data_IF_902226176316
#
_entry.id   IF_902226176316
#
_cell.length_a   1.000
_cell.length_b   1.000
_cell.length_c   1.000
_cell.angle_alpha   90.00
_cell.angle_beta   90.00
_cell.angle_gamma   90.00
#
_symmetry.space_group_name_H-M   'P 1'
#
loop_
_entity.id
_entity.type
_entity.pdbx_description
1 polymer ?
#
# COMPACT_ATOMS: atom_id res chain seq x y z
N UNK A 1 3.67 20.50 -0.74
CA UNK A 1 3.73 19.45 -2.29
C UNK A 1 3.76 20.36 -3.22
N UNK A 2 4.54 20.91 -4.35
CA UNK A 2 4.88 21.99 -5.24
C UNK A 2 4.93 21.37 -6.51
N UNK A 3 3.67 21.58 -7.78
CA UNK A 3 4.24 20.92 -9.04
C UNK A 3 4.88 19.30 -9.06
N UNK A 4 4.66 18.65 -8.01
CA UNK A 4 4.77 17.13 -8.29
C UNK A 4 4.08 16.47 -9.29
N UNK A 5 4.59 16.07 -10.37
CA UNK A 5 3.95 15.48 -11.32
C UNK A 5 4.67 14.00 -11.79
N UNK A 6 3.79 12.87 -11.76
CA UNK A 6 4.38 11.66 -12.07
C UNK A 6 2.75 10.93 -12.44
N UNK A 7 3.23 9.76 -13.57
CA UNK A 7 2.23 8.52 -13.88
C UNK A 7 2.66 7.15 -13.40
N UNK A 8 1.73 6.36 -13.18
CA UNK A 8 1.94 5.24 -13.15
C UNK A 8 1.35 4.07 -13.89
N UNK A 9 2.50 3.22 -14.66
CA UNK A 9 1.61 2.25 -15.62
C UNK A 9 0.97 1.15 -14.88
N UNK A 10 -0.21 0.57 -16.17
CA UNK A 10 -0.49 -0.75 -15.21
C UNK A 10 0.44 -2.06 -15.15
N UNK A 11 -0.02 -2.63 -13.94
CA UNK A 11 0.89 -3.61 -13.33
C UNK A 11 2.31 -3.21 -12.79
N UNK A 12 2.68 -1.87 -13.08
CA UNK A 12 3.64 -1.09 -12.74
C UNK A 12 4.04 -0.84 -10.64
N UNK A 13 5.49 -1.26 -10.59
CA UNK A 13 5.88 -0.93 -8.57
C UNK A 13 6.75 0.49 -9.16
N UNK A 14 6.45 1.51 -8.51
CA UNK A 14 7.02 2.72 -8.64
C UNK A 14 7.13 3.01 -6.75
N UNK A 15 8.49 2.91 -6.41
CA UNK A 15 9.34 3.38 -5.10
C UNK A 15 8.97 4.92 -5.11
N UNK A 16 8.91 5.01 -3.98
CA UNK A 16 9.16 6.91 -3.69
C UNK A 16 9.78 7.20 -2.50
N UNK A 17 10.69 7.59 -2.70
CA UNK A 17 12.07 8.22 -1.64
C UNK A 17 12.04 9.44 -1.04
N UNK A 18 12.70 9.91 -0.39
CA UNK A 18 13.40 11.27 0.03
C UNK A 18 13.74 11.56 1.60
N UNK A 19 14.02 12.18 1.83
CA UNK A 19 14.75 12.13 3.02
C UNK A 19 12.81 12.78 4.20
N UNK A 20 13.09 12.48 5.44
CA UNK A 20 11.88 13.59 6.28
C UNK A 20 11.68 14.91 5.50
N UNK A 21 10.49 15.09 5.81
CA UNK A 21 9.37 16.10 5.46
C UNK A 21 9.29 16.66 4.11
N UNK A 22 9.90 15.56 2.71
CA UNK A 22 10.22 16.04 1.80
C UNK A 22 8.54 15.50 1.16
N UNK A 23 7.42 15.41 1.65
CA UNK A 23 5.98 15.40 0.94
C UNK A 23 5.49 14.12 0.92
N UNK A 24 6.08 12.99 1.20
CA UNK A 24 5.62 11.49 1.07
C UNK A 24 4.75 11.33 1.41
N UNK A 25 4.63 11.45 2.65
CA UNK A 25 2.74 11.28 3.28
C UNK A 25 1.69 11.95 2.79
N UNK A 26 2.11 13.45 2.70
CA UNK A 26 1.00 14.24 2.09
C UNK A 26 0.79 14.06 0.62
N UNK A 27 1.81 13.45 -0.28
CA UNK A 27 1.57 12.63 -1.54
C UNK A 27 0.63 12.03 -1.49
N UNK A 28 0.87 10.89 -0.61
CA UNK A 28 -0.53 9.75 -0.76
C UNK A 28 -1.86 10.04 -0.11
N UNK A 29 -1.93 10.91 1.01
CA UNK A 29 -2.83 11.46 1.78
C UNK A 29 -3.40 12.35 0.66
N UNK A 30 -3.24 12.99 -0.62
CA UNK A 30 -3.64 13.50 -1.52
C UNK A 30 -4.05 12.37 -2.48
N UNK A 31 -3.48 12.06 -2.97
CA UNK A 31 -3.51 10.45 -3.97
C UNK A 31 -5.22 9.76 -3.75
N UNK A 32 -4.85 9.36 -1.75
CA UNK A 32 -6.25 8.99 -0.87
C UNK A 32 -7.32 9.62 -0.72
N UNK A 33 -7.21 10.99 -0.98
CA UNK A 33 -8.15 11.94 -0.47
C UNK A 33 -8.99 12.37 0.75
N UNK A 34 -7.60 12.16 1.45
CA UNK A 34 -7.11 12.53 2.65
C UNK A 34 -7.21 13.84 2.72
N UNK A 35 -6.21 14.92 2.08
CA UNK A 35 -6.43 15.95 2.05
C UNK A 35 -6.39 16.38 0.34
N UNK A 36 -7.11 17.37 0.33
CA UNK A 36 -7.78 18.03 -0.74
C UNK A 36 -6.47 18.83 -1.52
N UNK A 37 -6.06 18.54 -3.38
CA UNK A 37 -4.70 19.46 -3.51
C UNK A 37 -5.35 21.19 -3.61
N UNK A 38 -4.42 22.26 -3.48
CA UNK A 38 -4.85 23.56 -3.64
C UNK A 38 -5.07 23.48 -5.35
N UNK A 39 -4.44 22.71 -5.96
CA UNK A 39 -4.13 23.42 -7.69
C UNK A 39 -3.58 21.81 -7.78
N UNK A 40 -4.03 21.63 -9.30
CA UNK A 40 -3.38 20.29 -10.22
C UNK A 40 -4.76 19.11 -10.29
N UNK A 41 -4.14 18.19 -10.64
CA UNK A 41 -5.16 17.45 -11.41
C UNK A 41 -4.68 15.41 -10.79
N UNK A 42 -5.23 14.50 -11.00
CA UNK A 42 -5.40 13.22 -10.55
C UNK A 42 -5.99 12.56 -11.30
N UNK A 43 -5.52 11.87 -11.94
CA UNK A 43 -6.72 10.33 -12.52
C UNK A 43 -5.96 9.43 -12.25
N UNK A 44 -7.04 8.43 -12.40
CA UNK A 44 -7.17 7.06 -12.29
C UNK A 44 -7.84 6.64 -13.16
N UNK A 45 -7.58 5.03 -13.98
CA UNK A 45 -7.81 4.95 -15.27
C UNK A 45 -8.98 5.33 -16.27
N UNK A 46 -8.55 6.75 -16.21
CA UNK A 46 -8.71 7.61 -17.38
C UNK A 46 -9.69 9.05 -16.61
N UNK A 47 -10.54 8.50 -15.22
CA UNK A 47 -11.42 9.51 -14.54
C UNK A 47 -10.53 10.39 -13.66
N UNK A 48 -10.62 11.62 -13.77
CA UNK A 48 -10.51 12.45 -12.67
C UNK A 48 -10.97 12.29 -11.65
N UNK A 49 -10.13 11.90 -10.88
CA UNK A 49 -10.00 11.21 -9.07
C UNK A 49 -10.08 12.75 -8.46
N UNK A 50 -9.53 13.88 -8.94
CA UNK A 50 -8.99 15.09 -7.63
C UNK A 50 -9.85 15.38 -7.15
N UNK A 51 -9.42 15.04 -5.70
CA UNK A 51 -10.91 15.49 -4.22
C UNK A 51 -11.36 14.48 -4.37
N UNK A 52 -11.80 13.35 -4.47
CA UNK A 52 -12.78 12.22 -4.06
C UNK A 52 -11.99 11.88 -2.73
N UNK A 53 -13.43 11.06 -2.26
CA UNK A 53 -13.56 10.68 -0.92
C UNK A 53 -12.73 9.59 -0.46
N UNK A 54 -12.12 9.07 0.18
CA UNK A 54 -11.54 7.96 0.53
C UNK A 54 -12.22 6.59 0.07
N UNK A 55 -13.11 6.48 0.56
CA UNK A 55 -14.41 5.90 0.08
C UNK A 55 -14.51 5.57 -1.47
N UNK A 56 -14.82 6.77 -1.99
CA UNK A 56 -15.15 6.67 -3.53
C UNK A 56 -13.73 5.58 -4.18
N UNK A 57 -12.71 6.38 -3.88
CA UNK A 57 -11.35 5.85 -4.19
C UNK A 57 -11.34 3.97 -4.10
N UNK A 58 -11.88 3.84 -2.76
CA UNK A 58 -11.16 2.76 -2.33
C UNK A 58 -12.66 1.52 -3.45
N UNK A 59 -13.71 2.01 -3.62
CA UNK A 59 -14.89 1.56 -4.93
C UNK A 59 -14.24 1.66 -6.05
N UNK A 60 -13.01 2.81 -6.40
CA UNK A 60 -12.80 1.97 -8.33
C UNK A 60 -11.22 1.50 -8.36
N UNK A 61 -11.03 0.82 -6.53
CA UNK A 61 -10.18 0.06 -6.44
C UNK A 61 -9.02 0.50 -6.28
N UNK A 62 -8.80 1.67 -5.34
CA UNK A 62 -7.89 2.18 -5.03
C UNK A 62 -7.64 1.89 -3.65
N UNK A 63 -6.12 0.42 -3.10
CA UNK A 63 -5.96 0.19 -1.63
C UNK A 63 -5.04 0.89 -0.87
N UNK A 64 -4.69 0.50 0.41
CA UNK A 64 -3.52 1.23 1.03
C UNK A 64 -3.69 0.51 2.19
N UNK A 65 -2.36 0.57 2.60
CA UNK A 65 -2.21 0.20 4.25
C UNK A 65 -2.16 1.07 4.55
N UNK A 66 -1.86 1.03 6.31
CA UNK A 66 -2.35 1.66 7.22
C UNK A 66 -0.42 2.26 7.93
N UNK A 67 0.01 3.51 8.11
CA UNK A 67 1.27 3.57 8.98
C UNK A 67 0.89 3.25 10.32
N UNK A 68 0.09 3.56 10.44
CA UNK A 68 -0.31 2.80 11.76
C UNK A 68 -1.84 1.52 11.41
N UNK A 69 -1.18 0.41 12.30
CA UNK A 69 -1.66 -0.90 12.21
C UNK A 69 -3.61 -0.83 12.07
N UNK A 70 -4.64 -1.24 11.32
CA UNK A 70 -5.84 -1.12 11.17
C UNK A 70 -6.59 -2.29 11.26
N UNK A 71 -5.68 -3.07 12.27
CA UNK A 71 -6.30 -4.70 12.83
C UNK A 71 -7.87 -4.28 13.52
N UNK A 72 -9.00 -5.32 13.40
CA UNK A 72 -9.95 -4.97 14.72
C UNK A 72 -9.13 -6.22 16.09
N UNK A 73 -8.52 -5.88 16.76
CA UNK A 73 -7.96 -6.54 17.87
C UNK A 73 -8.78 -7.62 18.16
N UNK A 74 -10.05 -7.62 18.29
CA UNK A 74 -11.16 -8.35 18.76
C UNK A 74 -11.16 -9.65 17.74
N UNK A 75 -11.19 -9.56 16.63
CA UNK A 75 -11.52 -10.25 15.82
C UNK A 75 -10.39 -10.73 15.47
N UNK A 76 -10.76 -12.33 15.16
CA UNK A 76 -9.64 -13.29 14.41
C UNK A 76 -8.69 -12.58 13.03
N UNK A 77 -7.27 -13.30 12.96
CA UNK A 77 -6.88 -13.08 11.73
C UNK A 77 -7.62 -12.90 10.68
N UNK A 78 -8.37 -14.15 10.60
CA UNK A 78 -9.43 -14.54 9.53
C UNK A 78 -10.32 -13.72 9.22
N UNK A 79 -11.16 -13.11 10.03
CA UNK A 79 -12.01 -12.52 9.84
C UNK A 79 -11.69 -10.59 9.87
N UNK A 80 -10.79 -10.42 10.47
CA UNK A 80 -10.06 -9.36 9.69
C UNK A 80 -9.72 -9.23 8.52
N UNK A 81 -9.46 -10.19 7.42
CA UNK A 81 -9.44 -10.39 6.38
C UNK A 81 -10.59 -10.40 6.07
N UNK A 82 -11.74 -11.34 6.02
CA UNK A 82 -12.79 -11.01 5.62
C UNK A 82 -13.26 -10.12 5.36
N UNK A 83 -13.51 -8.98 6.54
CA UNK A 83 -14.09 -8.02 6.71
C UNK A 83 -13.79 -6.45 5.81
N UNK A 84 -12.32 -7.08 5.67
CA UNK A 84 -11.65 -5.78 4.56
C UNK A 84 -11.53 -6.32 3.28
N UNK A 85 -12.83 -7.34 2.86
CA UNK A 85 -13.24 -7.90 1.59
C UNK A 85 -13.97 -7.35 1.23
N UNK A 86 -15.07 -7.30 2.46
CA UNK A 86 -16.08 -6.60 2.49
C UNK A 86 -16.56 -5.54 1.34
N UNK A 87 -17.26 -5.40 0.25
CA UNK A 87 -17.45 -4.29 -0.49
C UNK A 87 -18.65 -3.81 0.31
N UNK A 88 -18.28 -2.54 0.76
CA UNK A 88 -19.60 -1.86 1.52
C UNK A 88 -20.86 -1.24 0.43
N UNK A 89 -21.28 -2.17 0.04
CA UNK A 89 -22.13 -1.95 -1.19
C UNK A 89 -23.53 -1.01 -0.85
N UNK A 90 -23.79 -0.69 -2.12
CA UNK A 90 -24.92 0.11 -2.05
C UNK A 90 -25.98 -0.47 -1.47
N UNK A 91 -27.03 0.31 -0.34
CA UNK A 91 -28.16 -0.49 0.03
C UNK A 91 -28.24 -1.39 1.02
N UNK A 92 -27.82 -1.38 2.58
CA UNK A 92 -27.98 -1.72 3.32
C UNK A 92 -29.17 -2.11 4.61
N UNK A 93 -29.95 -2.92 4.03
CA UNK A 93 -30.67 -3.50 5.08
C UNK A 93 -30.16 -5.12 5.04
N UNK A 94 -30.20 -5.73 3.43
CA UNK A 94 -30.32 -7.18 3.33
C UNK A 94 -29.29 -7.96 3.74
N UNK A 95 -28.43 -7.35 3.77
CA UNK A 95 -26.91 -7.95 3.88
C UNK A 95 -26.31 -8.28 5.53
N UNK A 96 -27.20 -7.48 6.30
CA UNK A 96 -26.66 -7.67 7.99
C UNK A 96 -27.22 -9.30 8.18
N UNK A 97 -28.10 -10.03 7.75
CA UNK A 97 -28.40 -11.34 7.66
C UNK A 97 -27.80 -11.89 6.68
N UNK A 98 -27.08 -11.88 5.44
CA UNK A 98 -26.74 -12.59 5.10
C UNK A 98 -25.32 -13.56 5.30
N UNK A 99 -25.75 -14.82 5.14
CA UNK A 99 -24.46 -15.34 5.03
C UNK A 99 -23.47 -15.14 4.66
N UNK A 100 -21.94 -15.64 5.73
CA UNK A 100 -20.47 -15.07 4.44
C UNK A 100 -20.55 -15.69 3.72
N UNK A 101 -20.16 -14.89 2.60
CA UNK A 101 -20.06 -15.04 0.97
C UNK A 101 -18.98 -16.27 1.10
N UNK A 102 -19.25 -17.41 0.89
CA UNK A 102 -17.93 -18.85 1.00
C UNK A 102 -16.93 -18.39 -0.14
N UNK A 103 -17.02 -18.22 -0.52
CA UNK A 103 -15.82 -17.46 -1.73
C UNK A 103 -15.55 -16.45 -0.73
N UNK A 104 -15.42 -15.47 0.13
CA UNK A 104 -14.77 -14.98 0.74
C UNK A 104 -13.54 -15.42 1.43
N UNK A 105 -14.59 -16.69 2.27
CA UNK A 105 -13.80 -17.29 3.19
C UNK A 105 -12.33 -18.35 2.56
N UNK A 106 -12.58 -18.40 1.41
CA UNK A 106 -11.70 -19.48 0.95
C UNK A 106 -10.84 -17.95 0.44
N UNK A 107 -11.05 -16.91 0.34
CA UNK A 107 -10.11 -16.18 -0.62
C UNK A 107 -8.66 -15.55 0.93
N UNK A 108 -9.78 -15.68 1.92
CA UNK A 108 -8.89 -15.24 3.09
C UNK A 108 -8.17 -16.17 3.17
N UNK A 109 -8.76 -17.71 3.41
CA UNK A 109 -7.58 -18.67 4.06
C UNK A 109 -6.68 -18.86 2.83
N UNK A 110 -6.97 -18.36 1.38
CA UNK A 110 -5.51 -18.10 0.69
C UNK A 110 -4.53 -17.35 0.67
N UNK A 111 -5.07 -16.13 1.38
CA UNK A 111 -4.36 -14.75 1.66
C UNK A 111 -3.64 -15.33 2.52
N UNK A 112 -3.93 -15.67 3.67
CA UNK A 112 -3.42 -16.22 5.02
C UNK A 112 -2.29 -17.41 4.79
N UNK A 113 -2.59 -18.30 3.62
CA UNK A 113 -1.52 -19.14 3.26
C UNK A 113 -0.26 -18.78 2.74
N UNK A 114 -0.28 -17.52 1.38
CA UNK A 114 0.21 -16.83 0.92
C UNK A 114 1.15 -15.88 1.85
N UNK A 115 0.73 -15.44 2.76
CA UNK A 115 1.50 -14.89 3.86
C UNK A 115 2.49 -15.54 4.77
N UNK A 116 1.79 -17.01 5.43
CA UNK A 116 2.37 -17.62 6.08
C UNK A 116 1.75 -17.13 7.46
N UNK A 117 0.54 -17.32 7.28
CA UNK A 117 -0.12 -16.35 8.98
C UNK A 117 -1.22 -17.79 9.29
N UNK A 118 -1.05 -18.88 8.44
CA UNK A 118 -2.02 -20.23 9.03
C UNK A 118 -1.93 -20.38 10.29
N UNK A 119 -0.92 -20.62 11.13
CA UNK A 119 -0.88 -20.64 12.48
C UNK A 119 -1.37 -19.71 13.79
N UNK A 120 -1.83 -18.34 13.04
CA UNK A 120 -1.96 -17.52 13.97
C UNK A 120 -3.76 -16.94 13.34
N UNK A 121 -4.01 -17.87 12.26
CA UNK A 121 -5.26 -17.62 11.62
C UNK A 121 -6.38 -17.55 12.58
N UNK A 122 -6.65 -17.82 13.53
CA UNK A 122 -7.91 -17.82 14.54
C UNK A 122 -7.78 -17.26 15.68
N UNK A 123 -6.37 -16.58 15.79
CA UNK A 123 -6.17 -15.72 17.08
C UNK A 123 -6.69 -14.78 16.68
N UNK A 124 -7.24 -13.57 17.93
CA UNK A 124 -7.56 -12.49 17.79
C UNK A 124 -6.44 -11.50 17.51
N UNK A 125 -5.74 -10.74 16.15
CA UNK A 125 -5.48 -9.91 15.72
C UNK A 125 -4.60 -9.02 16.70
N UNK A 126 -5.25 -8.35 17.48
CA UNK A 126 -4.13 -8.03 18.85
C UNK A 126 -3.48 -9.00 19.42
N UNK A 127 -3.76 -9.69 20.08
CA UNK A 127 -2.63 -10.66 20.39
C UNK A 127 -1.10 -11.62 19.49
N UNK A 128 -1.48 -10.80 18.21
CA UNK A 128 -0.57 -11.27 17.59
C UNK A 128 0.94 -10.24 17.55
N UNK A 129 2.02 -10.77 17.49
CA UNK A 129 3.29 -9.64 17.29
C UNK A 129 3.04 -8.82 16.31
N UNK A 130 3.86 -7.84 16.51
CA UNK A 130 3.69 -6.35 15.47
C UNK A 130 4.31 -7.20 14.14
N UNK A 131 5.65 -7.94 13.98
CA UNK A 131 5.58 -8.14 12.40
C UNK A 131 4.39 -8.94 11.95
N UNK A 132 3.27 -9.75 12.48
CA UNK A 132 2.05 -10.35 11.99
C UNK A 132 1.39 -9.72 11.60
N UNK A 133 1.09 -8.66 12.53
CA UNK A 133 0.15 -7.54 11.94
C UNK A 133 0.39 -7.04 11.09
N UNK A 134 1.39 -6.49 10.95
CA UNK A 134 1.91 -5.98 9.97
C UNK A 134 1.90 -6.32 8.51
N UNK A 135 2.25 -8.16 8.48
CA UNK A 135 2.02 -8.72 7.26
C UNK A 135 0.14 -8.99 7.26
N UNK A 136 -0.62 -9.01 8.44
CA UNK A 136 -1.93 -8.80 8.07
C UNK A 136 -2.60 -7.57 7.79
N UNK A 137 -2.08 -6.48 8.29
CA UNK A 137 -2.58 -4.95 7.54
C UNK A 137 -2.65 -4.83 5.53
N UNK A 138 -1.02 -5.80 5.43
CA UNK A 138 -0.66 -5.61 3.87
C UNK A 138 -1.77 -6.63 3.48
N UNK A 139 -1.83 -7.83 3.90
CA UNK A 139 -2.57 -9.26 3.33
C UNK A 139 -3.93 -8.53 3.42
N UNK A 140 -4.81 -7.41 4.11
CA UNK A 140 -5.85 -7.25 4.49
C UNK A 140 -6.27 -6.28 3.09
N UNK A 141 -5.47 -5.27 2.52
CA UNK A 141 -5.02 -4.13 1.45
C UNK A 141 -5.04 -5.16 0.46
N UNK A 142 -4.75 -5.99 -0.02
CA UNK A 142 -5.05 -7.40 -1.02
C UNK A 142 -6.41 -7.16 -1.35
N UNK A 143 -7.25 -7.87 -0.38
CA UNK A 143 -8.39 -8.76 -0.28
C UNK A 143 -9.05 -7.96 -1.04
N UNK A 144 -9.26 -7.09 -1.54
CA UNK A 144 -10.48 -6.24 -2.45
C UNK A 144 -10.06 -6.39 -3.76
N UNK A 145 -8.66 -7.16 -4.15
CA UNK A 145 -8.44 -6.60 -5.36
C UNK A 145 -7.44 -5.67 -5.89
N UNK A 146 -7.48 -5.04 -5.23
CA UNK A 146 -6.98 -3.20 -5.79
C UNK A 146 -6.49 -3.19 -7.34
N UNK A 147 -6.68 -2.56 -7.74
CA UNK A 147 -5.87 -2.11 -9.40
C UNK A 147 -4.84 -0.89 -8.82
N UNK A 148 -4.53 -0.31 -7.67
CA UNK A 148 -3.73 0.41 -7.51
C UNK A 148 -3.48 0.04 -5.70
N UNK A 149 -2.46 -0.18 -5.31
CA UNK A 149 -2.11 -0.26 -3.89
C UNK A 149 -0.90 0.57 -3.12
N UNK A 150 -1.30 1.88 -2.40
CA UNK A 150 -0.08 2.17 -2.06
C UNK A 150 0.28 1.98 -0.31
N UNK A 151 1.16 1.45 -0.72
CA UNK A 151 2.14 0.89 0.64
C UNK A 151 3.15 2.19 1.43
N UNK A 152 2.98 1.74 2.66
CA UNK A 152 3.46 3.14 3.47
C UNK A 152 4.48 2.20 4.33
N UNK A 153 5.55 2.23 4.15
CA UNK A 153 6.76 1.56 5.28
C UNK A 153 6.06 0.30 5.06
N UNK A 154 6.23 -0.36 4.09
CA UNK A 154 5.88 -2.24 4.40
C UNK A 154 6.75 -3.02 5.36
N UNK A 155 7.78 -2.30 5.20
CA UNK A 155 9.15 -3.22 5.93
C UNK A 155 9.10 -2.81 7.79
N UNK A 156 8.34 -1.79 7.94
CA UNK A 156 8.45 -1.11 9.18
C UNK A 156 7.99 -2.09 10.32
N UNK A 157 8.79 -2.34 11.34
CA UNK A 157 8.39 -3.50 11.94
C UNK A 157 8.47 -5.03 11.76
N UNK A 158 8.73 -5.03 10.67
CA UNK A 158 8.86 -6.61 9.99
C UNK A 158 10.36 -6.86 10.26
N UNK A 159 10.99 -8.34 10.76
CA UNK A 159 11.92 -8.98 11.05
C UNK A 159 12.77 -8.90 9.84
N UNK A 160 14.12 -8.29 10.00
CA UNK A 160 14.78 -8.26 8.88
C UNK A 160 14.79 -9.52 8.19
N UNK A 161 15.11 -10.95 8.75
CA UNK A 161 15.30 -12.04 8.07
C UNK A 161 13.81 -12.13 7.13
N UNK A 162 12.48 -11.70 7.43
CA UNK A 162 11.78 -12.06 6.63
C UNK A 162 11.16 -10.70 5.35
N UNK A 163 11.71 -9.88 5.14
CA UNK A 163 12.26 -8.81 4.30
C UNK A 163 12.27 -8.61 2.84
N UNK A 164 13.17 -9.82 2.72
CA UNK A 164 13.36 -11.03 1.46
C UNK A 164 12.10 -11.23 0.87
N UNK A 165 11.40 -11.81 2.08
CA UNK A 165 9.89 -12.46 2.11
C UNK A 165 8.76 -11.87 1.42
N UNK A 166 9.10 -10.65 2.45
CA UNK A 166 8.06 -10.12 1.72
C UNK A 166 8.05 -9.12 0.54
N UNK A 167 9.14 -9.12 0.14
CA UNK A 167 9.34 -8.61 -1.36
C UNK A 167 8.87 -9.19 -2.56
N UNK A 168 9.48 -11.16 -1.98
CA UNK A 168 8.90 -11.83 -3.13
C UNK A 168 7.35 -11.92 -3.58
N UNK A 169 6.85 -11.68 -2.04
CA UNK A 169 5.06 -12.06 -1.84
C UNK A 169 4.65 -10.46 -2.53
N UNK A 170 5.30 -9.63 -2.77
CA UNK A 170 4.64 -8.25 -3.21
C UNK A 170 4.60 -8.52 -4.90
N UNK A 171 6.06 -8.96 -5.00
CA UNK A 171 6.50 -9.25 -6.74
C UNK A 171 5.34 -10.66 -6.85
N UNK A 172 4.81 -11.07 -5.99
CA UNK A 172 4.30 -12.29 -6.51
C UNK A 172 2.82 -11.56 -6.01
N UNK A 173 1.90 -10.88 -5.68
CA UNK A 173 0.69 -10.35 -5.93
C UNK A 173 0.45 -9.29 -7.35
N UNK A 174 1.88 -8.56 -6.98
CA UNK A 174 2.01 -8.09 -8.78
C UNK A 174 1.35 -8.50 -9.99
N UNK A 175 2.35 -9.36 -9.88
CA UNK A 175 2.35 -10.36 -10.91
C UNK A 175 0.60 -11.29 -11.02
N UNK A 176 0.30 -11.86 -9.93
CA UNK A 176 -0.89 -12.35 -10.16
C UNK A 176 -2.62 -11.51 -9.91
N UNK A 177 -1.88 -10.73 -9.43
CA UNK A 177 -3.69 -9.54 -9.04
C UNK A 177 -3.15 -8.38 -10.32
N UNK A 178 -2.49 -8.10 -10.74
CA UNK A 178 -2.05 -7.25 -11.58
C UNK A 178 -2.44 -6.01 -11.27
N UNK A 179 -2.69 -5.56 -10.28
CA UNK A 179 -2.44 -4.18 -9.63
C UNK A 179 -0.59 -2.98 -9.53
N UNK A 180 -0.87 -2.00 -9.88
CA UNK A 180 -0.13 -1.63 -9.35
C UNK A 180 0.60 -1.26 -8.61
N UNK A 181 1.42 -0.68 -7.73
CA UNK A 181 1.65 -0.24 -6.43
C UNK A 181 2.49 0.92 -6.52
N UNK A 182 2.42 1.68 -5.92
CA UNK A 182 3.20 2.92 -4.94
C UNK A 182 3.89 2.60 -3.89
N UNK A 183 5.31 2.71 -3.70
CA UNK A 183 5.77 2.56 -1.98
C UNK A 183 6.68 3.29 -2.21
N UNK A 184 6.23 3.44 -0.72
CA UNK A 184 7.25 4.75 0.41
C UNK A 184 7.88 4.02 0.86
N UNK A 185 9.32 3.74 1.06
CA UNK A 185 10.05 3.13 2.30
C UNK A 185 11.25 3.89 2.23
N UNK A 186 11.85 3.73 3.46
CA UNK A 186 12.87 4.09 3.91
C UNK A 186 14.39 3.33 3.69
N UNK A 187 14.21 1.93 3.65
CA UNK A 187 15.13 1.27 3.54
C UNK A 187 15.05 0.97 1.88
N UNK A 188 16.40 1.62 1.39
CA UNK A 188 16.93 1.45 0.68
C UNK A 188 16.93 0.24 -0.31
N UNK A 189 17.46 -0.93 -0.12
CA UNK A 189 18.04 -1.96 -0.68
C UNK A 189 16.44 -2.64 -0.87
N UNK A 190 15.18 -2.18 -0.27
CA UNK A 190 14.27 -3.13 -0.49
C UNK A 190 13.54 -2.14 -1.28
N UNK A 191 13.74 -0.62 -1.39
CA UNK A 191 12.80 -0.28 -2.81
C UNK A 191 13.84 -0.73 -3.93
N UNK A 192 15.32 -0.47 -3.88
CA UNK A 192 15.77 -0.36 -4.93
C UNK A 192 15.64 -2.33 -5.52
N UNK A 193 15.63 -3.15 -4.87
CA UNK A 193 15.14 -4.33 -5.45
C UNK A 193 13.71 -4.63 -5.94
N UNK A 194 12.55 -3.79 -5.55
CA UNK A 194 11.28 -4.61 -5.32
C UNK A 194 10.76 -3.48 -6.82
N UNK A 195 11.68 -2.13 -6.95
CA UNK A 195 10.96 -0.97 -8.01
C UNK A 195 11.69 -0.88 -9.10
N UNK A 196 11.27 -1.05 -10.43
CA UNK A 196 12.22 -0.96 -11.81
C UNK A 196 11.96 0.71 -11.79
N UNK A 197 11.44 1.25 -10.94
CA UNK A 197 11.23 2.85 -11.45
C UNK A 197 11.08 3.68 -9.82
N UNK A 198 11.73 4.62 -9.37
CA UNK A 198 11.90 5.36 -8.18
C UNK A 198 11.91 6.97 -8.46
N UNK A 199 11.09 7.65 -7.92
CA UNK A 199 11.04 8.54 -7.59
C UNK A 199 11.79 9.47 -6.57
N UNK A 200 12.48 10.45 -6.16
CA UNK A 200 12.77 10.96 -5.39
C UNK A 200 12.61 11.91 -5.00
N UNK A 201 11.69 12.63 -3.82
CA UNK A 201 11.19 13.74 -3.54
C UNK A 201 12.10 14.34 -2.85
N UNK A 202 11.97 15.81 -2.78
CA UNK A 202 12.63 16.69 -1.99
C UNK A 202 11.72 17.94 -1.37
N UNK A 203 11.49 18.66 -0.08
CA UNK A 203 11.28 20.06 -0.66
C UNK A 203 9.41 20.19 -0.94
N UNK A 204 8.85 19.00 -0.99
CA UNK A 204 7.33 18.62 -2.03
C UNK A 204 7.58 19.15 -3.39
N UNK A 205 8.97 18.64 -4.09
CA UNK A 205 9.04 18.59 -5.18
C UNK A 205 9.64 17.34 -5.79
N UNK A 206 9.70 16.89 -6.78
CA UNK A 206 10.32 15.66 -7.77
C UNK A 206 11.94 16.10 -8.33
N UNK A 207 13.01 15.74 -7.16
CA UNK A 207 13.95 16.45 -7.52
C UNK A 207 14.29 15.03 -8.55
N UNK A 208 14.52 13.68 -8.75
CA UNK A 208 14.66 12.50 -9.50
C UNK A 208 13.76 11.18 -10.05
N UNK A 209 13.97 11.15 -11.07
CA UNK A 209 12.83 9.86 -11.52
C UNK A 209 13.56 9.06 -12.40
N UNK A 210 13.81 8.02 -12.10
CA UNK A 210 14.59 6.74 -12.99
C UNK A 210 14.49 5.25 -12.75
N UNK A 211 15.47 4.71 -13.44
CA UNK A 211 15.85 3.70 -12.49
C UNK A 211 16.15 3.36 -11.31
N UNK A 212 16.07 2.29 -10.28
CA UNK A 212 16.91 2.88 -9.27
C UNK A 212 18.56 2.77 -8.58
N UNK A 213 19.42 2.26 -9.51
CA UNK A 213 20.55 2.94 -10.04
C UNK A 213 21.20 4.30 -10.08
N UNK A 214 19.87 4.58 -11.33
CA UNK A 214 20.15 6.20 -11.82
C UNK A 214 19.75 7.07 -10.55
N UNK A 215 18.77 7.01 -10.02
CA UNK A 215 18.23 7.85 -8.86
C UNK A 215 19.29 7.82 -7.35
N UNK A 216 20.01 6.57 -7.56
CA UNK A 216 20.84 6.21 -6.04
C UNK A 216 22.29 6.70 -6.36
N UNK A 217 22.75 7.01 -7.70
CA UNK A 217 23.69 7.47 -7.91
C UNK A 217 23.81 9.22 -8.34
N UNK A 218 22.67 9.65 -8.29
CA UNK A 218 22.94 11.34 -8.55
C UNK A 218 22.89 12.08 -7.27
N UNK A 219 23.88 13.04 -8.00
CA UNK A 219 24.59 13.57 -7.15
C UNK A 219 23.43 14.63 -6.00
N UNK A 220 22.70 15.23 -6.65
CA UNK A 220 21.47 16.09 -6.31
C UNK A 220 20.56 15.42 -5.20
N UNK A 221 20.72 13.89 -5.76
CA UNK A 221 19.67 12.82 -4.29
C UNK A 221 20.66 12.58 -3.24
N UNK A 222 22.09 12.40 -3.15
CA UNK A 222 23.40 11.86 -2.32
C UNK A 222 23.42 13.67 -1.35
N UNK A 223 23.50 14.65 -1.98
CA UNK A 223 23.14 15.74 -1.04
C UNK A 223 22.03 15.95 -0.18
N UNK A 224 21.01 15.71 -1.21
CA UNK A 224 19.63 16.22 -0.49
C UNK A 224 19.64 15.07 0.97
N UNK A 225 20.15 14.13 0.92
CA UNK A 225 20.61 12.56 1.90
C UNK A 225 21.52 12.83 3.08
N UNK A 226 22.63 14.12 2.68
CA UNK A 226 23.79 13.94 3.45
C UNK A 226 23.82 15.24 4.11
N UNK A 227 22.76 16.37 3.31
CA UNK A 227 22.80 17.42 3.84
C UNK A 227 21.49 17.81 5.15
N UNK A 228 20.89 16.54 5.74
CA UNK A 228 19.92 16.83 6.69
C UNK A 228 20.60 16.28 7.85
#
# INVERSE_FOLDING_TARGET
MDGVSFSVAPGEIVGVIGPNGSGKTTLFNSILGQIKPTSGRMRFMGEDITGMSPLALSRRGVGRTFQTLQVFGSLSLRDNLIVAAQEFVRGMPSRLFAAPDAGLGAQADAMIALFGLERVAHLPAGSLSYGQQKLADIAMAFMPRPRLVLLDEPCAGVNPGLVDGLRELLLHLNKTQGGSFVVIEHNMDFIMRLCPRVICMVEGKVLAEGAPEAVRSNPAVLEAYLGN
#
